data_IF_606281240396
#
_entry.id   IF_606281240396
#
_cell.length_a   1.000
_cell.length_b   1.000
_cell.length_c   1.000
_cell.angle_alpha   90.00
_cell.angle_beta   90.00
_cell.angle_gamma   90.00
#
_symmetry.space_group_name_H-M   'P 1'
#
loop_
_entity.id
_entity.type
_entity.pdbx_description
1 polymer ?
#
# COMPACT_ATOMS: atom_id res chain seq x y z
N UNK A 1 17.61 -16.02 -14.59
CA UNK A 1 17.02 -14.71 -14.65
C UNK A 1 16.57 -14.42 -12.75
N UNK A 2 17.08 -13.49 -12.65
CA UNK A 2 17.31 -12.88 -11.02
C UNK A 2 15.49 -11.89 -10.92
N UNK A 3 14.28 -12.81 -10.58
CA UNK A 3 13.28 -11.70 -10.43
C UNK A 3 13.45 -10.98 -9.50
N UNK A 4 13.59 -9.70 -9.62
CA UNK A 4 13.25 -8.86 -8.78
C UNK A 4 12.43 -9.12 -7.83
N UNK A 5 12.80 -9.30 -6.65
CA UNK A 5 11.58 -9.80 -5.32
C UNK A 5 10.36 -8.82 -5.13
N UNK A 6 10.51 -7.13 -5.71
CA UNK A 6 10.00 -6.51 -4.87
C UNK A 6 10.16 -4.99 -6.47
N UNK A 7 9.24 -5.26 -7.45
CA UNK A 7 9.69 -4.37 -8.98
C UNK A 7 9.18 -2.79 -8.69
N UNK A 8 8.07 -2.82 -7.41
CA UNK A 8 7.57 -1.71 -6.99
C UNK A 8 7.73 -0.90 -6.29
N UNK A 9 8.85 -1.51 -4.87
CA UNK A 9 9.24 -0.81 -4.01
C UNK A 9 10.13 0.64 -4.68
N UNK A 10 9.44 1.71 -4.48
CA UNK A 10 10.65 2.94 -4.74
C UNK A 10 11.59 3.58 -3.99
N UNK A 11 10.92 3.57 -2.53
CA UNK A 11 12.32 3.54 -1.42
C UNK A 11 11.63 2.31 -0.31
N UNK A 12 12.88 2.72 0.33
CA UNK A 12 13.54 1.81 1.49
C UNK A 12 13.63 2.71 2.66
N UNK A 13 13.05 2.82 3.70
CA UNK A 13 13.75 3.23 5.06
C UNK A 13 12.82 2.41 6.21
N UNK A 14 13.42 2.97 7.55
CA UNK A 14 12.67 1.80 8.61
C UNK A 14 12.55 3.16 9.59
N UNK A 15 11.77 2.59 10.41
CA UNK A 15 11.21 3.40 11.48
C UNK A 15 10.77 2.62 13.03
N UNK A 16 10.76 3.18 13.51
CA UNK A 16 10.86 2.49 15.24
C UNK A 16 9.22 2.71 15.85
N UNK A 17 9.00 1.44 16.48
CA UNK A 17 7.71 1.76 17.26
C UNK A 17 7.95 2.14 18.15
N UNK A 18 6.91 3.04 18.19
CA UNK A 18 6.64 3.96 20.32
C UNK A 18 6.26 3.21 21.02
N UNK A 19 6.08 3.73 22.37
CA UNK A 19 5.57 3.09 23.28
C UNK A 19 4.29 2.41 23.30
N UNK A 20 3.57 3.39 22.92
CA UNK A 20 2.18 3.01 22.36
C UNK A 20 1.51 2.17 20.91
N UNK A 21 3.02 1.61 20.39
CA UNK A 21 2.18 0.73 19.19
C UNK A 21 1.88 1.67 17.85
N UNK A 22 2.44 3.08 18.22
CA UNK A 22 2.65 3.73 17.19
C UNK A 22 4.15 3.75 16.15
N UNK A 23 3.78 3.43 14.89
CA UNK A 23 5.10 4.17 14.07
C UNK A 23 4.91 5.73 13.22
N UNK A 24 5.74 6.55 12.85
CA UNK A 24 6.28 7.78 12.23
C UNK A 24 6.28 7.42 11.08
N UNK A 25 5.12 7.50 9.71
CA UNK A 25 5.79 7.28 8.86
C UNK A 25 6.99 8.90 8.20
N UNK A 26 7.97 8.44 7.93
CA UNK A 26 9.05 9.43 7.60
C UNK A 26 8.46 10.24 6.07
N UNK A 27 9.05 11.81 6.64
CA UNK A 27 8.64 12.78 5.51
C UNK A 27 8.86 12.62 4.38
N UNK A 28 9.49 11.47 3.74
CA UNK A 28 9.75 11.46 2.44
C UNK A 28 8.49 10.69 1.93
N UNK A 29 8.23 9.73 2.51
CA UNK A 29 7.23 8.66 2.20
C UNK A 29 6.03 9.53 2.04
N UNK A 30 5.52 9.99 3.51
CA UNK A 30 4.48 10.89 3.34
C UNK A 30 4.52 12.29 2.49
N UNK A 31 5.74 13.04 1.81
CA UNK A 31 5.34 13.49 0.60
C UNK A 31 5.30 13.17 -0.73
N UNK A 32 5.43 11.54 -1.29
CA UNK A 32 5.13 11.03 -2.07
C UNK A 32 4.08 10.71 -2.02
N UNK A 33 3.19 10.20 -1.07
CA UNK A 33 1.60 9.51 -1.22
C UNK A 33 1.11 10.74 -0.72
N UNK A 34 1.39 11.91 -1.00
CA UNK A 34 0.83 13.42 -0.60
C UNK A 34 -0.58 13.07 0.68
N UNK A 35 0.48 12.40 1.76
CA UNK A 35 -0.35 12.36 2.88
C UNK A 35 -0.27 13.04 3.97
N UNK A 36 -1.73 14.12 4.03
CA UNK A 36 -2.06 15.19 5.16
C UNK A 36 -1.77 14.90 6.85
N UNK A 37 -1.29 15.18 7.91
CA UNK A 37 -1.94 15.11 9.26
C UNK A 37 -3.34 15.17 9.47
N UNK A 38 -3.47 14.28 9.93
CA UNK A 38 -5.31 14.31 10.24
C UNK A 38 -6.08 13.33 8.64
N UNK A 39 -5.20 12.80 7.99
CA UNK A 39 -5.55 12.54 6.92
C UNK A 39 -5.60 10.39 7.38
N UNK A 40 -6.80 10.37 6.39
CA UNK A 40 -7.12 8.46 7.00
C UNK A 40 -6.60 7.35 6.19
N UNK A 41 -6.24 6.44 7.13
CA UNK A 41 -5.49 5.51 6.13
C UNK A 41 -6.46 3.88 6.41
N UNK A 42 -6.83 3.30 5.49
CA UNK A 42 -6.88 2.12 5.97
C UNK A 42 -5.53 1.17 6.02
N UNK A 43 -5.50 0.57 7.07
CA UNK A 43 -4.87 -0.62 7.05
C UNK A 43 -5.21 -2.34 7.25
N UNK A 44 -4.27 -2.64 6.05
CA UNK A 44 -4.75 -4.09 5.88
C UNK A 44 -3.23 -4.38 6.83
N UNK A 45 -3.66 -6.01 7.22
CA UNK A 45 -2.85 -6.74 7.89
C UNK A 45 -2.27 -8.23 6.59
N UNK A 46 -1.30 -8.20 5.90
CA UNK A 46 -1.27 -9.59 5.36
C UNK A 46 -1.05 -10.95 6.21
N UNK A 47 -1.56 -11.69 6.18
CA UNK A 47 -1.45 -13.09 6.71
C UNK A 47 -0.06 -13.79 5.70
N UNK A 48 1.24 -13.05 5.46
CA UNK A 48 1.86 -13.88 5.33
C UNK A 48 3.16 -13.96 5.95
N UNK A 49 3.94 -14.74 5.82
CA UNK A 49 4.97 -15.54 6.76
C UNK A 49 6.03 -14.30 6.85
N UNK A 50 5.86 -13.21 6.15
CA UNK A 50 6.36 -12.13 6.79
C UNK A 50 5.72 -11.12 7.16
N UNK A 51 4.74 -11.01 7.58
CA UNK A 51 3.76 -10.17 8.54
C UNK A 51 4.08 -8.62 7.75
N UNK A 52 3.39 -8.47 6.89
CA UNK A 52 2.93 -6.80 6.23
C UNK A 52 1.68 -6.00 6.76
N UNK A 53 2.11 -4.80 7.46
CA UNK A 53 0.92 -4.32 7.27
C UNK A 53 1.46 -2.54 6.00
N UNK A 54 0.29 -3.39 5.94
CA UNK A 54 -0.15 -1.88 4.60
C UNK A 54 -1.11 -0.99 4.64
N UNK A 55 -0.56 0.73 4.39
CA UNK A 55 -1.34 1.30 4.74
C UNK A 55 -2.06 2.54 3.19
N UNK A 56 -3.17 2.72 3.13
CA UNK A 56 -3.64 2.91 1.63
C UNK A 56 -4.29 4.11 2.46
N UNK A 57 -3.65 5.35 1.72
CA UNK A 57 -5.12 6.67 1.76
C UNK A 57 -6.40 6.50 1.69
N UNK A 58 -7.27 6.26 2.12
CA UNK A 58 -8.41 5.62 2.22
C UNK A 58 -9.06 6.91 1.35
N UNK A 59 -8.88 8.10 0.54
CA UNK A 59 -9.10 8.64 -0.49
C UNK A 59 -9.04 8.61 -1.53
N UNK A 60 -7.91 7.23 -1.62
CA UNK A 60 -7.04 6.82 -2.58
C UNK A 60 -7.94 5.35 -3.04
N UNK A 61 -8.41 4.91 -1.84
CA UNK A 61 -9.00 3.32 -1.65
C UNK A 61 -9.99 3.25 -3.06
N UNK A 62 -11.12 4.28 -3.42
CA UNK A 62 -11.92 4.24 -3.79
C UNK A 62 -11.39 3.94 -5.67
N UNK A 63 -10.30 4.76 -5.83
CA UNK A 63 -9.69 4.44 -7.26
C UNK A 63 -9.14 2.91 -7.67
N UNK A 64 -8.43 2.38 -6.34
CA UNK A 64 -7.81 1.12 -6.66
C UNK A 64 -9.17 0.02 -6.81
N UNK A 65 -10.26 0.47 -6.12
CA UNK A 65 -11.03 -0.46 -5.88
C UNK A 65 -11.78 -0.19 -7.47
N UNK A 66 -11.89 0.59 -8.01
CA UNK A 66 -12.48 0.69 -9.51
C UNK A 66 -11.27 0.21 -10.38
N UNK A 67 -10.16 0.53 -10.29
CA UNK A 67 -8.77 -0.33 -11.53
C UNK A 67 -8.60 -1.79 -11.49
N UNK A 68 -9.62 -2.44 -10.02
CA UNK A 68 -9.13 -3.83 -9.80
C UNK A 68 -10.72 -4.34 -10.44
N UNK A 69 -11.81 -3.70 -10.31
CA UNK A 69 -12.88 -3.94 -11.15
C UNK A 69 -13.10 -4.10 -12.60
N UNK A 70 -12.17 -2.85 -13.06
CA UNK A 70 -12.28 -2.32 -14.57
C UNK A 70 -11.27 -4.06 -15.35
N UNK A 71 -10.05 -4.30 -14.25
CA UNK A 71 -9.14 -5.64 -14.21
C UNK A 71 -9.65 -7.02 -14.44
N UNK A 72 -10.48 -7.15 -13.49
CA UNK A 72 -11.46 -8.32 -13.56
C UNK A 72 -12.35 -8.30 -14.80
N UNK A 73 -13.03 -7.20 -15.37
CA UNK A 73 -14.09 -7.25 -16.23
C UNK A 73 -13.20 -7.22 -17.70
N UNK A 74 -11.79 -7.22 -17.63
CA UNK A 74 -11.18 -7.45 -19.11
C UNK A 74 -10.64 -8.92 -18.73
N UNK A 75 -10.26 -9.70 -17.70
CA UNK A 75 -10.18 -11.05 -17.44
C UNK A 75 -11.74 -11.48 -17.87
N UNK A 76 -12.40 -11.39 -17.48
CA UNK A 76 -13.70 -12.03 -17.63
C UNK A 76 -14.18 -12.38 -19.28
N UNK A 77 -13.99 -11.26 -20.37
CA UNK A 77 -13.86 -11.09 -21.15
C UNK A 77 -13.13 -12.30 -22.30
N UNK A 78 -11.69 -12.18 -21.37
CA UNK A 78 -10.83 -13.24 -21.98
C UNK A 78 -11.07 -14.13 -22.19
N UNK A 79 -11.54 -14.79 -21.11
CA UNK A 79 -11.98 -16.71 -20.50
C UNK A 79 -13.31 -16.83 -21.29
N UNK A 80 -13.61 -16.43 -22.27
CA UNK A 80 -14.98 -16.63 -23.09
C UNK A 80 -14.49 -16.68 -24.35
#
# INVERSE_FOLDING_TARGET
MKTKLFPDIASFCTTTMGEKGQVVIPAEIRKKLRIKAGGKLIVFLTPSPSGAVIFIPAEQFGKIVFEFDRKLTKFKKLAK
#
